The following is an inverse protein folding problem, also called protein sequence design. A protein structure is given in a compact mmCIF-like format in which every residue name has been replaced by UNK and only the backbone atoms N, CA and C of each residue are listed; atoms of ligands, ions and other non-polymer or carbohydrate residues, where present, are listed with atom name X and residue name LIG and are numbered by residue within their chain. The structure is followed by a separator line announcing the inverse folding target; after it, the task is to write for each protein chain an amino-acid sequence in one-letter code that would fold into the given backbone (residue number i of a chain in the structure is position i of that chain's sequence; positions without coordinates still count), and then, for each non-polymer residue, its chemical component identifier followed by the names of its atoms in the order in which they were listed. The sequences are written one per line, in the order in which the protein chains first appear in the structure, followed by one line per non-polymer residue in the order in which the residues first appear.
data_IF_350449718709
#
_entry.id   IF_350449718709
#
_cell.length_a   1.000
_cell.length_b   1.000
_cell.length_c   1.000
_cell.angle_alpha   90.00
_cell.angle_beta   90.00
_cell.angle_gamma   90.00
#
_symmetry.space_group_name_H-M   'P 1'
#
loop_
_entity.id
_entity.type
_entity.pdbx_description
1 polymer ?
#
# COMPACT_ATOMS: atom_id res chain seq x y z
N UNK A 1 3.12 -14.63 -10.51
CA UNK A 1 2.57 -13.34 -10.41
C UNK A 1 3.96 -12.59 -11.30
N UNK A 2 4.08 -11.52 -12.00
CA UNK A 2 5.24 -10.98 -12.73
C UNK A 2 5.97 -10.05 -11.84
N UNK A 3 6.67 -10.56 -11.57
CA UNK A 3 8.11 -9.55 -10.64
C UNK A 3 8.18 -8.21 -11.13
N UNK A 4 8.53 -8.27 -12.35
CA UNK A 4 9.05 -6.71 -12.74
C UNK A 4 7.51 -5.76 -13.29
N UNK A 5 6.49 -5.73 -13.04
CA UNK A 5 5.12 -4.73 -13.45
C UNK A 5 4.25 -5.14 -12.45
N UNK A 6 5.22 -4.96 -11.12
CA UNK A 6 4.63 -4.36 -9.63
C UNK A 6 4.85 -3.32 -9.04
N UNK A 7 5.79 -2.98 -9.42
CA UNK A 7 5.84 -1.58 -8.38
C UNK A 7 6.21 -0.60 -9.45
N UNK A 8 5.73 0.66 -8.74
CA UNK A 8 5.33 1.32 -10.11
C UNK A 8 6.76 2.29 -10.32
N UNK A 9 6.69 2.77 -11.84
CA UNK A 9 8.34 3.05 -12.35
C UNK A 9 8.43 4.40 -12.09
N UNK A 10 9.72 4.31 -11.78
CA UNK A 10 10.54 5.75 -11.20
C UNK A 10 10.17 7.04 -12.09
N UNK A 11 9.87 7.04 -13.48
CA UNK A 11 9.74 7.56 -14.24
C UNK A 11 8.35 8.64 -14.04
N UNK A 12 7.23 7.51 -14.16
CA UNK A 12 5.96 7.75 -13.89
C UNK A 12 5.58 8.63 -12.24
N UNK A 13 6.59 8.12 -11.14
CA UNK A 13 6.41 8.62 -9.97
C UNK A 13 7.04 9.75 -10.11
N UNK A 14 8.20 10.03 -10.90
CA UNK A 14 8.35 11.51 -10.98
C UNK A 14 7.75 12.37 -11.79
N UNK A 15 6.73 12.32 -12.57
CA UNK A 15 5.53 13.21 -13.46
C UNK A 15 4.72 13.56 -11.73
N UNK A 16 4.48 12.11 -10.94
CA UNK A 16 3.40 12.16 -10.05
C UNK A 16 3.93 13.18 -8.98
N UNK A 17 5.72 13.53 -8.52
CA UNK A 17 6.30 14.32 -7.03
C UNK A 17 6.06 15.22 -7.75
N UNK A 18 5.77 16.18 -8.92
CA UNK A 18 6.38 17.26 -9.21
C UNK A 18 5.26 17.95 -8.88
N UNK A 19 3.75 17.65 -8.86
CA UNK A 19 2.42 18.58 -8.54
C UNK A 19 2.59 18.23 -6.83
N UNK A 20 2.41 17.07 -6.31
CA UNK A 20 3.28 16.69 -4.80
C UNK A 20 4.05 17.70 -4.22
N UNK A 21 5.22 18.20 -4.88
CA UNK A 21 6.45 18.78 -4.74
C UNK A 21 5.91 21.11 -3.97
N UNK A 22 5.07 20.95 -5.23
CA UNK A 22 4.31 21.81 -5.20
C UNK A 22 3.07 22.62 -4.53
N UNK A 23 2.51 21.14 -4.35
CA UNK A 23 1.94 21.20 -3.05
C UNK A 23 1.92 21.62 -1.73
N UNK A 24 3.08 20.45 -1.68
CA UNK A 24 3.73 20.91 -0.42
C UNK A 24 4.84 22.08 -0.11
N UNK A 25 4.99 22.77 -1.02
CA UNK A 25 5.60 24.47 -0.99
C UNK A 25 4.62 25.12 -0.55
N UNK A 26 3.01 24.46 -1.37
CA UNK A 26 2.36 25.63 -0.71
C UNK A 26 1.65 25.59 0.63
N UNK A 27 1.84 24.65 1.18
CA UNK A 27 0.80 24.36 2.64
C UNK A 27 2.22 24.84 3.28
N UNK A 28 3.62 24.32 3.47
CA UNK A 28 4.95 24.65 4.03
C UNK A 28 5.55 25.55 4.10
N UNK A 29 6.51 25.85 4.73
CA UNK A 29 7.29 26.73 5.08
C UNK A 29 8.76 26.71 4.51
N UNK A 30 9.72 26.93 3.35
CA UNK A 30 10.65 26.92 2.76
C UNK A 30 11.98 26.00 3.46
N UNK A 31 11.79 26.23 4.76
CA UNK A 31 12.47 25.18 5.66
C UNK A 31 12.20 24.03 6.30
N UNK A 32 10.61 23.57 5.92
CA UNK A 32 9.97 22.37 6.57
C UNK A 32 9.64 21.62 5.69
N UNK A 33 8.93 22.54 4.20
CA UNK A 33 9.00 21.64 2.87
C UNK A 33 9.80 20.32 2.44
N UNK A 34 10.99 20.68 2.26
CA UNK A 34 11.90 19.33 2.17
C UNK A 34 11.75 18.13 2.88
N UNK A 35 11.71 18.56 3.99
CA UNK A 35 11.50 17.45 5.60
C UNK A 35 9.94 16.79 5.05
N UNK A 36 8.91 17.30 4.80
CA UNK A 36 7.75 16.85 4.72
C UNK A 36 7.84 15.92 3.30
N UNK A 37 8.02 16.78 2.11
CA UNK A 37 8.41 16.12 0.81
C UNK A 37 8.73 15.02 1.02
N UNK A 38 10.27 14.72 1.42
CA UNK A 38 11.34 13.55 1.86
C UNK A 38 10.64 12.55 2.69
N UNK A 39 9.61 12.63 3.75
CA UNK A 39 8.60 11.64 4.77
C UNK A 39 7.86 11.44 3.62
N UNK A 40 7.13 11.83 2.77
CA UNK A 40 6.37 11.16 1.39
C UNK A 40 7.19 10.82 0.69
N UNK A 41 8.22 11.06 0.01
CA UNK A 41 9.18 10.08 -0.83
C UNK A 41 9.21 8.57 0.35
N UNK A 42 9.75 8.72 1.65
CA UNK A 42 9.95 7.41 2.19
C UNK A 42 9.15 6.68 2.30
N UNK A 43 8.00 7.14 2.38
CA UNK A 43 6.98 6.61 3.11
C UNK A 43 6.04 5.63 1.49
N UNK A 44 6.22 6.53 -0.09
CA UNK A 44 6.00 6.07 -0.87
C UNK A 44 7.28 5.14 -1.17
N UNK A 45 8.02 4.59 -1.02
CA UNK A 45 9.55 3.78 -1.08
C UNK A 45 9.08 2.77 -0.14
N UNK A 46 8.63 2.94 0.84
CA UNK A 46 8.45 1.80 2.21
C UNK A 46 7.23 1.17 1.23
N UNK A 47 6.11 1.92 0.90
CA UNK A 47 4.90 1.25 -0.10
C UNK A 47 5.39 0.40 -0.82
N UNK A 48 5.89 0.34 -1.90
CA UNK A 48 6.37 -0.41 -2.93
C UNK A 48 7.43 -1.07 -2.60
N UNK A 49 8.14 -1.41 -1.70
CA UNK A 49 8.67 -2.55 -1.37
C UNK A 49 7.94 -3.43 -0.42
N UNK A 50 7.19 -2.98 0.47
CA UNK A 50 6.09 -3.57 1.31
C UNK A 50 5.61 -4.14 0.35
N UNK A 51 4.74 -4.03 -1.05
CA UNK A 51 4.39 -4.68 -1.76
C UNK A 51 4.82 -5.43 -2.39
N UNK A 52 5.60 -5.12 -2.98
CA UNK A 52 6.91 -6.38 -3.41
C UNK A 52 7.00 -7.25 -2.67
N UNK A 53 7.49 -7.32 -1.26
CA UNK A 53 7.33 -8.30 -0.09
C UNK A 53 6.09 -8.87 -0.01
N UNK A 54 5.03 -8.72 0.02
CA UNK A 54 3.67 -9.35 0.39
C UNK A 54 3.47 -10.30 -1.64
N UNK A 55 3.75 -10.01 -2.20
CA UNK A 55 3.47 -10.70 -3.48
C UNK A 55 5.14 -12.24 -3.34
N UNK A 56 6.16 -11.17 -3.03
CA UNK A 56 7.01 -12.25 -3.51
C UNK A 56 8.09 -13.04 -2.20
N UNK A 57 7.85 -12.51 -1.46
CA UNK A 57 8.21 -12.76 -0.13
C UNK A 57 8.05 -13.70 0.80
N UNK A 58 8.57 -14.53 1.96
CA UNK A 58 7.72 -15.13 2.89
C UNK A 58 8.03 -15.17 4.00
N UNK A 59 6.99 -14.07 4.73
CA UNK A 59 6.83 -13.54 5.87
C UNK A 59 7.15 -14.36 6.92
N UNK A 60 8.24 -14.34 7.80
CA UNK A 60 8.29 -14.90 9.39
C UNK A 60 7.36 -14.61 10.21
N UNK A 61 7.19 -13.44 10.49
CA UNK A 61 6.46 -12.58 11.97
C UNK A 61 5.05 -12.27 12.08
N UNK A 62 4.34 -12.68 12.86
CA UNK A 62 3.15 -12.38 12.61
C UNK A 62 2.27 -11.32 12.19
N UNK A 63 2.84 -9.98 12.32
CA UNK A 63 2.45 -9.10 11.50
C UNK A 63 2.48 -8.50 9.53
N UNK A 64 3.67 -8.84 9.11
CA UNK A 64 3.73 -8.84 7.43
C UNK A 64 2.89 -10.34 6.77
N UNK A 65 3.11 -11.47 7.82
CA UNK A 65 2.06 -12.22 7.35
C UNK A 65 0.84 -12.11 7.25
N UNK A 66 0.67 -11.46 8.61
CA UNK A 66 -1.64 -11.04 8.42
C UNK A 66 -1.42 -10.14 7.03
N UNK A 67 -0.58 -9.31 6.86
CA UNK A 67 -0.42 -8.20 5.62
C UNK A 67 -0.19 -9.07 4.50
N UNK A 68 -0.02 -10.01 4.37
CA UNK A 68 0.76 -11.05 3.40
C UNK A 68 -1.02 -11.43 3.21
N UNK A 69 -1.50 -12.11 3.79
CA UNK A 69 -2.81 -12.46 3.84
C UNK A 69 -3.86 -11.40 3.73
N UNK A 70 -3.85 -10.39 4.13
CA UNK A 70 -5.05 -8.86 3.73
C UNK A 70 -5.00 -9.15 2.31
N UNK A 71 -3.40 -8.83 1.78
CA UNK A 71 -3.57 -8.06 0.78
C UNK A 71 -3.76 -9.02 -0.77
N UNK A 72 -3.42 -10.60 -0.27
CA UNK A 72 -3.84 -11.59 -1.46
C UNK A 72 -4.93 -11.51 -1.26
N UNK A 73 -5.74 -11.91 -0.12
CA UNK A 73 -7.52 -11.30 -0.15
C UNK A 73 -8.06 -10.58 -1.14
N UNK A 74 -7.68 -9.17 -1.30
CA UNK A 74 -8.10 -8.12 -2.19
C UNK A 74 -7.62 -8.84 -3.07
N UNK A 75 -6.85 -8.84 -3.80
CA UNK A 75 -6.11 -9.28 -5.22
C UNK A 75 -7.36 -10.74 -5.35
N UNK A 76 -7.43 -12.07 -4.93
CA UNK A 76 -8.11 -13.07 -4.84
C UNK A 76 -9.74 -13.63 -4.68
N UNK A 77 -9.88 -12.50 -3.68
CA UNK A 77 -11.28 -12.88 -3.31
C UNK A 77 -12.84 -11.48 -3.07
N UNK A 78 -11.82 -10.53 -3.16
CA UNK A 78 -12.70 -9.48 -2.19
C UNK A 78 -11.91 -7.53 -2.87
N UNK A 79 -11.84 -7.86 -4.42
CA UNK A 79 -10.82 -6.29 -5.05
C UNK A 79 -11.83 -5.29 -4.51
N UNK A 80 -12.68 -4.72 -3.90
CA UNK A 80 -13.54 -4.01 -3.51
C UNK A 80 -13.29 -3.25 -2.33
N UNK A 81 -12.21 -4.49 -1.31
CA UNK A 81 -12.21 -4.21 0.11
C UNK A 81 -10.83 -4.10 0.12
N UNK A 82 -10.27 -3.87 1.29
CA UNK A 82 -8.56 -4.21 1.94
C UNK A 82 -7.48 -3.17 0.73
N UNK A 83 -8.02 -2.24 0.55
CA UNK A 83 -7.25 -1.13 -0.25
C UNK A 83 -5.60 -0.92 0.15
N UNK A 84 -5.51 -1.05 1.94
CA UNK A 84 -4.63 -0.89 2.32
C UNK A 84 -3.30 -2.09 2.17
N UNK A 85 -2.17 -1.67 1.86
CA UNK A 85 -0.80 -2.23 1.55
C UNK A 85 -0.02 -2.37 2.91
N UNK A 86 0.41 -1.18 3.09
CA UNK A 86 1.39 -1.03 4.64
C UNK A 86 0.45 -1.11 6.01
N UNK A 87 -0.65 -1.15 6.06
CA UNK A 87 -1.60 -0.85 7.30
C UNK A 87 -3.03 -0.84 6.49
N UNK A 88 -4.22 -1.97 7.50
CA UNK A 88 -5.40 -1.44 7.40
C UNK A 88 -6.29 -0.41 7.74
N UNK A 89 -5.19 0.80 8.47
CA UNK A 89 -5.36 1.65 9.44
C UNK A 89 -6.74 2.74 8.53
N UNK A 90 -6.35 2.81 6.88
CA UNK A 90 -7.36 3.82 6.28
C UNK A 90 -8.32 2.87 6.05
N UNK A 91 -8.49 1.38 5.60
CA UNK A 91 -9.57 0.68 5.55
C UNK A 91 -10.49 0.75 6.42
N UNK A 92 -9.79 0.96 7.94
CA UNK A 92 -11.06 0.70 9.09
C UNK A 92 -11.73 2.19 9.28
N UNK A 93 -11.03 3.67 8.74
CA UNK A 93 -11.04 4.39 8.83
C UNK A 93 -12.47 5.02 8.21
N UNK A 94 -12.24 4.69 6.99
CA UNK A 94 -13.26 4.46 5.50
C UNK A 94 -14.35 3.29 5.34
N UNK A 95 -14.13 2.28 6.56
CA UNK A 95 -14.95 1.51 6.49
C UNK A 95 -15.09 0.05 5.14
N UNK A 96 -13.92 0.11 4.41
CA UNK A 96 -13.31 -0.51 3.69
C UNK A 96 -12.62 -2.05 4.01
N UNK A 97 -12.53 -2.11 4.94
CA UNK A 97 -12.01 -3.30 5.68
C UNK A 97 -12.85 -4.80 5.05
N UNK A 98 -12.09 -6.24 4.33
CA UNK A 98 -12.86 -6.89 3.72
C UNK A 98 -13.67 -7.47 5.26
N UNK A 99 -14.91 -8.20 5.03
CA UNK A 99 -15.85 -8.84 6.01
C UNK A 99 -15.41 -10.00 6.42
N UNK A 100 -15.85 -10.84 7.37
CA UNK A 100 -15.41 -11.68 8.09
C UNK A 100 -15.82 -12.28 6.93
N UNK A 101 -14.74 -14.10 6.51
CA UNK A 101 -15.37 -14.77 5.61
C UNK A 101 -16.27 -15.96 5.99
N UNK A 102 -17.20 -15.83 5.49
CA UNK A 102 -19.08 -16.85 5.80
C UNK A 102 -18.29 -17.95 5.37
N UNK A 103 -19.17 -18.77 6.44
CA UNK A 103 -18.78 -20.67 6.69
C UNK A 103 -19.38 -20.87 5.17
N UNK A 104 -19.99 -20.22 3.98
CA UNK A 104 -19.90 -21.00 2.96
C UNK A 104 -18.97 -21.40 1.98
N UNK A 105 -17.97 -19.91 2.33
CA UNK A 105 -16.98 -19.75 0.86
C UNK A 105 -16.00 -21.00 1.32
N UNK A 106 -15.54 -21.28 2.68
CA UNK A 106 -14.58 -22.47 3.08
C UNK A 106 -14.76 -23.80 2.73
N UNK A 107 -15.92 -24.09 1.85
CA UNK A 107 -16.66 -25.18 1.45
C UNK A 107 -16.67 -25.23 0.06
N UNK A 108 -16.27 -23.86 -0.57
CA UNK A 108 -16.18 -23.97 -2.31
C UNK A 108 -14.42 -24.02 -2.23
N UNK A 109 -13.57 -24.19 -1.68
CA UNK A 109 -11.91 -24.19 -1.05
C UNK A 109 -11.79 -25.50 -1.78
#
# INVERSE_FOLDING_TARGET
MDSYRLVFPPVAAAILALPIWNLVKLICTPSVAPAVFGGILLGYVMYDCTHYYLHHGQPKSDVPKSLKKYHLNHHYRLQNYGFGITSPLWDKAFGTVPPPQSKGDAKRR
#
